data_IF_691570257486
#
_entry.id   IF_691570257486
#
_cell.length_a   1.000
_cell.length_b   1.000
_cell.length_c   1.000
_cell.angle_alpha   90.00
_cell.angle_beta   90.00
_cell.angle_gamma   90.00
#
_symmetry.space_group_name_H-M   'P 1'
#
loop_
_entity.id
_entity.type
_entity.pdbx_description
1 polymer ?
#
# COMPACT_ATOMS: atom_id res chain seq x y z
N UNK A 1 -1.12 -16.12 -29.09
CA UNK A 1 0.07 -17.23 -28.41
C UNK A 1 0.47 -16.29 -27.08
N UNK A 2 0.61 -16.86 -25.70
CA UNK A 2 1.53 -16.00 -24.97
C UNK A 2 2.96 -15.63 -25.21
N UNK A 3 3.87 -14.66 -25.29
CA UNK A 3 5.08 -15.05 -25.87
C UNK A 3 6.27 -14.99 -24.54
N UNK A 4 6.93 -16.14 -24.40
CA UNK A 4 8.24 -16.13 -23.29
C UNK A 4 9.12 -15.08 -23.60
N UNK A 5 8.68 -14.07 -22.51
CA UNK A 5 10.37 -13.18 -22.09
C UNK A 5 11.72 -13.46 -22.52
N UNK A 6 12.32 -13.45 -22.93
CA UNK A 6 13.92 -13.58 -23.76
C UNK A 6 14.69 -12.55 -22.61
N UNK A 7 14.24 -11.25 -22.39
CA UNK A 7 14.83 -10.07 -21.59
C UNK A 7 14.99 -10.70 -19.99
N UNK A 8 15.80 -10.45 -19.31
CA UNK A 8 15.55 -10.57 -17.82
C UNK A 8 14.69 -9.63 -17.31
N UNK A 9 14.08 -8.67 -17.37
CA UNK A 9 13.11 -7.34 -17.17
C UNK A 9 12.08 -8.41 -17.54
N UNK A 10 11.89 -8.84 -18.54
CA UNK A 10 10.55 -9.51 -19.15
C UNK A 10 10.43 -10.78 -18.11
N UNK A 11 11.55 -11.39 -18.26
CA UNK A 11 11.45 -12.41 -17.09
C UNK A 11 10.87 -12.10 -15.77
N UNK A 12 11.56 -11.62 -15.03
CA UNK A 12 11.07 -10.85 -13.78
C UNK A 12 9.99 -10.20 -13.63
N UNK A 13 8.87 -9.58 -14.76
CA UNK A 13 8.20 -9.03 -14.86
C UNK A 13 6.99 -10.72 -15.19
N UNK A 14 7.18 -11.25 -15.61
CA UNK A 14 6.33 -12.71 -15.95
C UNK A 14 6.38 -13.40 -14.53
N UNK A 15 7.30 -13.30 -13.88
CA UNK A 15 7.47 -13.51 -12.31
C UNK A 15 6.69 -13.18 -11.38
N UNK A 16 6.25 -11.33 -11.21
CA UNK A 16 6.10 -10.76 -10.51
C UNK A 16 3.96 -11.05 -10.94
N UNK A 17 4.16 -10.94 -12.35
CA UNK A 17 2.63 -11.20 -12.57
C UNK A 17 1.92 -12.30 -12.55
N UNK A 18 3.08 -13.68 -12.24
CA UNK A 18 1.94 -14.96 -12.65
C UNK A 18 2.37 -14.74 -10.67
N UNK A 19 3.18 -14.23 -9.42
CA UNK A 19 2.91 -14.27 -7.92
C UNK A 19 1.69 -13.41 -7.77
N UNK A 20 0.69 -12.14 -8.24
CA UNK A 20 -0.29 -11.01 -8.18
C UNK A 20 -1.04 -11.59 -8.74
N UNK A 21 -1.16 -12.93 -10.00
CA UNK A 21 -2.30 -12.85 -10.64
C UNK A 21 -3.62 -13.12 -10.45
N UNK A 22 -3.85 -13.26 -9.14
CA UNK A 22 -5.33 -13.92 -8.46
C UNK A 22 -5.85 -12.48 -8.01
N UNK A 23 -4.83 -11.54 -7.67
CA UNK A 23 -5.19 -9.98 -7.23
C UNK A 23 -5.51 -8.36 -8.08
N UNK A 24 -5.16 -9.33 -9.64
CA UNK A 24 -5.33 -8.12 -10.47
C UNK A 24 -6.83 -8.02 -10.73
N UNK A 25 -7.66 -8.70 -10.73
CA UNK A 25 -8.42 -8.41 -11.29
C UNK A 25 -10.44 -8.73 -10.65
N UNK A 26 -9.77 -8.67 -9.13
CA UNK A 26 -10.28 -8.63 -7.43
C UNK A 26 -12.02 -7.45 -8.20
N UNK A 27 -12.08 -6.62 -8.46
CA UNK A 27 -12.77 -5.90 -8.55
C UNK A 27 -13.90 -6.47 -9.81
N UNK A 28 -13.25 -7.59 -10.33
CA UNK A 28 -14.77 -8.07 -11.05
C UNK A 28 -15.39 -8.92 -10.38
N UNK A 29 -15.01 -9.67 -9.63
CA UNK A 29 -15.87 -10.09 -8.55
C UNK A 29 -16.27 -9.33 -7.19
N UNK A 30 -15.51 -8.49 -6.72
CA UNK A 30 -16.09 -7.42 -5.86
C UNK A 30 -16.50 -6.06 -6.15
N UNK A 31 -17.35 -5.47 -6.18
CA UNK A 31 -17.97 -4.35 -6.65
C UNK A 31 -17.38 -2.94 -5.98
N UNK A 32 -16.89 -3.37 -4.59
CA UNK A 32 -16.58 -2.24 -3.74
C UNK A 32 -15.03 -2.04 -4.37
N UNK A 33 -14.50 -3.05 -4.69
CA UNK A 33 -13.20 -2.44 -4.84
C UNK A 33 -12.97 -1.71 -6.43
N UNK A 34 -12.12 -0.44 -6.28
CA UNK A 34 -12.66 -0.23 -7.91
C UNK A 34 -11.37 -0.91 -8.84
N UNK A 35 -11.60 -0.93 -10.43
CA UNK A 35 -11.02 -0.78 -11.52
C UNK A 35 -9.69 0.07 -11.48
N UNK A 36 -9.57 0.86 -10.57
CA UNK A 36 -8.75 1.99 -10.81
C UNK A 36 -7.63 2.11 -9.46
N UNK A 37 -6.24 2.08 -9.85
CA UNK A 37 -5.03 2.01 -8.69
C UNK A 37 -5.20 3.44 -8.01
N UNK A 38 -5.76 4.12 -8.32
CA UNK A 38 -5.77 5.99 -8.13
C UNK A 38 -5.67 6.11 -6.43
N UNK A 39 -6.28 5.05 -5.67
CA UNK A 39 -6.65 5.54 -4.66
C UNK A 39 -5.31 4.75 -3.65
N UNK A 40 -4.55 3.99 -4.36
CA UNK A 40 -3.39 3.46 -3.76
C UNK A 40 -2.18 4.03 -4.22
N UNK A 41 -2.12 4.96 -5.55
CA UNK A 41 -1.06 5.36 -6.01
C UNK A 41 -0.84 6.80 -5.22
N UNK A 42 -2.54 7.49 -4.73
CA UNK A 42 -2.44 9.07 -3.57
C UNK A 42 -1.53 8.60 -2.66
N UNK A 43 -2.39 7.13 -1.92
CA UNK A 43 -1.18 7.05 -0.59
C UNK A 43 0.19 6.81 -0.49
N UNK A 44 0.75 6.67 -1.46
CA UNK A 44 1.98 6.45 -1.44
C UNK A 44 2.76 8.23 -2.33
N UNK A 45 1.65 8.85 -2.37
CA UNK A 45 2.24 10.21 -2.87
C UNK A 45 3.34 11.19 -1.99
N UNK A 46 2.78 10.99 -0.11
CA UNK A 46 2.90 11.53 0.84
C UNK A 46 4.72 10.89 0.92
N UNK A 47 4.66 9.30 0.65
CA UNK A 47 5.90 8.76 0.69
C UNK A 47 6.83 9.53 -0.07
N UNK A 48 6.78 9.38 -1.28
CA UNK A 48 7.18 9.85 -2.47
C UNK A 48 7.88 11.55 -1.99
N UNK A 49 6.85 12.35 -1.87
CA UNK A 49 7.48 14.13 -1.38
C UNK A 49 8.18 14.01 -0.45
N UNK A 50 8.04 13.29 0.90
CA UNK A 50 8.66 13.12 1.69
C UNK A 50 10.43 12.68 1.25
N UNK A 51 10.20 11.56 0.29
CA UNK A 51 11.75 11.00 -0.04
C UNK A 51 12.67 11.93 -1.20
N UNK A 52 11.98 12.97 -1.73
CA UNK A 52 11.83 13.92 -3.07
C UNK A 52 13.22 14.82 -1.75
N UNK A 53 12.09 15.45 -0.97
CA UNK A 53 12.34 16.54 0.60
C UNK A 53 13.82 16.36 0.92
N UNK A 54 13.36 15.01 1.73
CA UNK A 54 14.36 14.30 2.68
C UNK A 54 15.75 13.59 2.11
N UNK A 55 15.56 13.37 0.86
CA UNK A 55 16.60 12.70 0.01
C UNK A 55 16.82 11.08 0.34
N UNK A 56 15.21 11.03 1.50
CA UNK A 56 15.32 9.65 2.20
C UNK A 56 15.90 9.03 3.42
N UNK A 57 15.33 8.29 3.83
CA UNK A 57 16.09 7.61 5.48
C UNK A 57 17.12 7.20 5.45
N UNK A 58 18.28 7.21 5.92
CA UNK A 58 19.57 7.04 6.16
C UNK A 58 19.78 5.82 7.06
N UNK A 59 18.57 5.22 7.64
CA UNK A 59 18.48 4.13 8.81
C UNK A 59 17.01 3.06 8.28
N UNK A 60 17.48 1.98 7.97
CA UNK A 60 16.22 1.07 7.68
C UNK A 60 15.32 0.79 8.73
N UNK A 61 15.26 0.71 9.84
CA UNK A 61 14.60 1.40 11.57
C UNK A 61 13.30 2.47 10.79
N UNK A 62 14.05 3.48 10.74
CA UNK A 62 13.49 4.87 10.11
C UNK A 62 12.10 4.83 9.24
N UNK A 63 12.71 3.97 8.11
CA UNK A 63 11.98 3.64 7.06
C UNK A 63 10.84 3.34 7.36
N UNK A 64 10.89 2.03 8.05
CA UNK A 64 10.08 0.81 8.57
C UNK A 64 8.76 1.27 9.49
N UNK A 65 9.74 2.34 10.65
CA UNK A 65 8.58 3.12 11.22
C UNK A 65 7.52 4.02 10.74
N UNK A 66 8.44 4.93 9.73
CA UNK A 66 7.62 5.76 8.86
C UNK A 66 6.28 4.87 8.11
N UNK A 67 6.89 3.72 7.47
CA UNK A 67 5.72 2.80 7.02
C UNK A 67 4.41 2.15 7.76
N UNK A 68 5.16 2.09 8.95
CA UNK A 68 4.19 1.53 9.59
C UNK A 68 2.92 2.52 10.03
N UNK A 69 3.51 3.78 10.41
CA UNK A 69 2.78 4.92 10.80
C UNK A 69 1.53 5.21 9.55
N UNK A 70 2.27 5.25 8.55
CA UNK A 70 1.34 5.37 7.48
C UNK A 70 0.38 4.67 7.14
N UNK A 71 0.63 3.55 7.76
CA UNK A 71 -0.52 2.20 6.88
C UNK A 71 -1.22 2.34 7.70
N UNK A 72 -0.94 2.56 9.66
CA UNK A 72 -2.04 3.38 10.26
C UNK A 72 -2.67 4.43 9.66
N UNK A 73 -2.15 5.70 9.79
CA UNK A 73 -2.89 6.39 9.72
C UNK A 73 -4.13 6.44 8.50
N UNK A 74 -3.34 6.07 6.99
CA UNK A 74 -4.29 6.03 5.98
C UNK A 74 -5.22 4.79 6.48
N UNK A 75 -5.31 3.80 6.86
CA UNK A 75 -6.02 2.79 7.01
C UNK A 75 -7.05 3.50 8.30
N UNK A 76 -7.16 4.55 9.25
CA UNK A 76 -7.78 5.10 9.93
C UNK A 76 -8.68 5.92 9.00
N UNK A 77 -8.15 6.99 8.26
CA UNK A 77 -8.57 7.87 7.30
C UNK A 77 -9.39 7.14 6.46
N UNK A 78 -9.56 5.87 6.08
CA UNK A 78 -10.09 5.59 5.15
C UNK A 78 -11.93 4.61 6.03
N UNK A 79 -11.34 4.41 7.41
CA UNK A 79 -12.61 4.14 8.44
C UNK A 79 -13.27 5.35 9.08
N UNK A 80 -12.71 6.49 9.07
CA UNK A 80 -13.32 7.61 9.17
C UNK A 80 -12.68 8.13 10.81
N UNK A 81 -11.53 7.37 11.22
CA UNK A 81 -11.20 7.31 12.56
C UNK A 81 -10.42 8.59 12.15
N UNK A 82 -9.78 9.23 13.78
CA UNK A 82 -9.19 10.17 13.64
C UNK A 82 -7.40 9.78 13.91
N UNK A 83 -6.85 9.98 13.38
CA UNK A 83 -5.23 9.52 13.14
C UNK A 83 -4.79 9.41 14.67
N UNK A 84 -4.99 10.42 15.72
CA UNK A 84 -4.44 10.36 17.35
C UNK A 84 -5.10 8.89 17.81
N UNK A 85 -6.65 8.57 17.58
CA UNK A 85 -7.02 7.84 18.43
C UNK A 85 -6.50 6.54 17.70
N UNK A 86 -6.42 6.34 16.32
CA UNK A 86 -5.72 4.96 15.65
C UNK A 86 -4.99 4.92 15.81
N UNK A 87 -3.73 5.96 16.65
CA UNK A 87 -2.43 5.87 17.18
C UNK A 87 -2.16 5.25 18.48
N UNK A 88 -3.21 5.56 19.26
CA UNK A 88 -3.80 5.40 20.49
C UNK A 88 -4.06 3.63 20.82
N UNK A 89 -5.20 3.69 20.00
CA UNK A 89 -5.97 2.11 19.31
C UNK A 89 -4.46 1.09 18.93
N UNK A 90 -3.58 1.14 18.55
CA UNK A 90 -2.65 0.56 18.16
C UNK A 90 -1.55 0.74 18.85
N UNK A 91 -0.83 1.33 19.74
CA UNK A 91 -0.24 1.31 21.19
C UNK A 91 -0.49 0.28 21.93
N UNK A 92 -2.27 0.58 22.07
CA UNK A 92 -2.93 -0.11 23.35
C UNK A 92 -3.20 -1.64 22.78
N UNK A 93 -2.44 -1.89 21.18
CA UNK A 93 -2.80 -3.16 20.54
C UNK A 93 -4.47 -3.77 20.28
N UNK A 94 -5.39 -2.92 19.94
CA UNK A 94 -6.48 -2.69 19.97
C UNK A 94 -6.39 -2.56 18.65
N UNK A 95 -7.71 -3.53 17.94
CA UNK A 95 -8.23 -3.54 16.40
C UNK A 95 -8.56 -2.20 16.19
N UNK A 96 -8.17 -1.70 14.83
CA UNK A 96 -9.11 -0.29 14.31
C UNK A 96 -10.43 -0.58 14.01
N UNK A 97 -11.42 0.15 14.67
CA UNK A 97 -13.06 -0.37 14.46
C UNK A 97 -13.26 -0.51 13.02
N UNK A 98 -14.16 -1.35 12.85
CA UNK A 98 -14.37 -1.51 11.09
C UNK A 98 -15.17 0.29 10.35
N UNK A 99 -15.39 -0.11 9.15
CA UNK A 99 -15.79 1.22 8.94
C UNK A 99 -17.15 0.59 9.45
N UNK A 100 -18.16 1.81 9.14
CA UNK A 100 -19.34 1.58 9.35
C UNK A 100 -20.45 1.82 7.94
#
# INVERSE_FOLDING_TARGET
>A
MARTPTDPAGRKLQKIIRKVRHQIFVFVTNREISATNNGSERALRHTAVYRKITNGFRSQWRSELYADIRSVVETARRRATSAIDAIRLTLDRRPLPAPA
#
